data_IF_541556152284
#
_entry.id   IF_541556152284
#
_cell.length_a   1.000
_cell.length_b   1.000
_cell.length_c   1.000
_cell.angle_alpha   90.00
_cell.angle_beta   90.00
_cell.angle_gamma   90.00
#
_symmetry.space_group_name_H-M   'P 1'
#
loop_
_entity.id
_entity.type
_entity.pdbx_description
1 polymer ?
#
# COMPACT_ATOMS: atom_id res chain seq x y z
N UNK A 1 25.75 -12.20 -58.12
CA UNK A 1 25.83 -11.56 -56.51
C UNK A 1 24.16 -11.34 -56.45
N UNK A 2 23.72 -11.90 -55.47
CA UNK A 2 22.41 -11.43 -55.31
C UNK A 2 22.12 -10.72 -53.88
N UNK A 3 22.31 -9.24 -53.78
CA UNK A 3 21.73 -8.74 -53.00
C UNK A 3 20.50 -8.90 -52.14
N UNK A 4 20.91 -9.14 -51.07
CA UNK A 4 19.71 -9.91 -50.21
C UNK A 4 19.40 -7.92 -48.96
N UNK A 5 17.81 -7.50 -49.63
CA UNK A 5 17.53 -6.48 -48.75
C UNK A 5 17.27 -7.32 -47.70
N UNK A 6 17.98 -6.05 -46.37
CA UNK A 6 17.73 -6.55 -44.93
C UNK A 6 16.44 -5.55 -44.59
N UNK A 7 16.02 -4.83 -45.71
CA UNK A 7 14.82 -3.98 -45.24
C UNK A 7 13.76 -4.16 -44.95
N UNK A 8 13.32 -5.49 -45.31
CA UNK A 8 11.97 -6.25 -44.83
C UNK A 8 11.82 -7.17 -43.51
N UNK A 9 13.42 -7.64 -42.75
CA UNK A 9 13.60 -7.95 -41.76
C UNK A 9 13.60 -7.00 -40.26
N UNK A 10 13.55 -6.07 -40.33
CA UNK A 10 13.78 -4.60 -39.79
C UNK A 10 12.75 -4.03 -39.59
N UNK A 11 11.67 -4.04 -40.80
CA UNK A 11 10.09 -3.66 -40.44
C UNK A 11 9.32 -4.44 -39.69
N UNK A 12 9.87 -6.02 -39.69
CA UNK A 12 9.08 -6.78 -39.08
C UNK A 12 9.29 -6.71 -37.60
N UNK A 13 10.51 -7.11 -37.55
CA UNK A 13 11.25 -6.67 -35.96
C UNK A 13 10.53 -5.18 -35.47
N UNK A 14 10.15 -4.40 -36.02
CA UNK A 14 10.10 -3.15 -35.37
C UNK A 14 8.34 -3.24 -34.95
N UNK A 15 7.34 -3.70 -36.12
CA UNK A 15 5.59 -4.13 -36.41
C UNK A 15 5.63 -5.18 -34.44
N UNK A 16 6.82 -6.42 -34.22
CA UNK A 16 6.48 -7.08 -33.58
C UNK A 16 6.78 -6.30 -32.09
N UNK A 17 7.84 -5.26 -32.05
CA UNK A 17 7.85 -4.85 -30.94
C UNK A 17 7.37 -3.31 -30.24
N UNK A 18 6.13 -2.76 -31.42
CA UNK A 18 4.87 -2.39 -30.89
C UNK A 18 3.84 -3.24 -30.60
N UNK A 19 3.77 -4.77 -30.84
CA UNK A 19 2.57 -5.17 -29.84
C UNK A 19 2.86 -5.55 -28.69
N UNK A 20 4.38 -5.21 -28.30
CA UNK A 20 4.60 -5.45 -26.74
C UNK A 20 4.16 -4.45 -25.93
N UNK A 21 3.78 -3.53 -26.21
CA UNK A 21 3.51 -1.83 -25.32
C UNK A 21 2.08 -1.84 -25.10
N UNK A 22 1.43 -2.66 -25.46
CA UNK A 22 -0.17 -2.97 -25.43
C UNK A 22 -0.79 -4.30 -24.40
N UNK A 23 0.38 -4.32 -23.71
CA UNK A 23 -0.05 -5.41 -22.61
C UNK A 23 -0.37 -4.44 -21.50
N UNK A 24 -1.36 -4.29 -20.92
CA UNK A 24 -1.68 -3.27 -19.77
C UNK A 24 -0.83 -4.44 -18.59
N UNK A 25 0.13 -3.31 -17.92
CA UNK A 25 0.32 -3.86 -16.73
C UNK A 25 -0.75 -4.08 -15.94
N UNK A 26 -1.15 -5.21 -15.74
CA UNK A 26 -1.85 -5.41 -14.54
C UNK A 26 -1.30 -6.02 -13.46
N UNK A 27 -1.45 -4.79 -12.21
CA UNK A 27 -0.72 -5.14 -11.01
C UNK A 27 -1.94 -6.39 -10.69
N UNK A 28 -0.45 -6.93 -10.45
CA UNK A 28 -1.42 -8.09 -9.38
C UNK A 28 -1.80 -7.59 -8.57
N UNK A 29 -3.09 -7.27 -7.98
CA UNK A 29 -3.71 -6.33 -7.05
C UNK A 29 -4.62 -7.60 -6.09
N UNK A 30 -4.71 -7.78 -4.76
CA UNK A 30 -5.12 -8.94 -4.10
C UNK A 30 -6.37 -9.48 -4.65
N UNK A 31 -6.83 -10.61 -5.09
CA UNK A 31 -8.13 -11.14 -5.38
C UNK A 31 -9.04 -10.88 -4.77
N UNK A 32 -9.63 -9.97 -4.37
CA UNK A 32 -10.83 -9.65 -3.59
C UNK A 32 -11.54 -9.79 -4.90
N UNK A 33 -12.90 -10.42 -4.47
CA UNK A 33 -14.01 -10.60 -5.41
C UNK A 33 -14.82 -9.22 -5.44
N UNK A 34 -15.36 -8.95 -6.17
CA UNK A 34 -16.29 -7.47 -6.92
C UNK A 34 -17.12 -7.29 -5.58
N UNK A 35 -17.59 -5.83 -5.02
CA UNK A 35 -18.59 -6.14 -3.81
C UNK A 35 -18.34 -4.81 -2.93
N UNK A 36 -18.94 -4.93 -1.62
CA UNK A 36 -18.57 -3.98 -0.63
C UNK A 36 -18.55 -4.85 0.15
N UNK A 37 -17.59 -4.29 0.69
CA UNK A 37 -16.88 -5.02 2.41
C UNK A 37 -16.81 -3.78 3.42
N UNK A 38 -17.12 -4.47 4.81
CA UNK A 38 -16.40 -3.70 6.15
C UNK A 38 -14.89 -3.87 5.73
N UNK A 39 -14.39 -3.17 6.52
CA UNK A 39 -12.89 -3.29 6.56
C UNK A 39 -12.35 -2.72 7.75
N UNK A 40 -11.58 -3.12 8.52
CA UNK A 40 -11.09 -2.67 9.64
C UNK A 40 -9.38 -2.10 9.38
N UNK A 41 -8.64 -1.14 10.17
CA UNK A 41 -7.57 -0.16 9.80
C UNK A 41 -6.99 -0.05 10.67
N UNK A 42 -5.97 0.49 10.83
CA UNK A 42 -5.15 1.23 11.97
C UNK A 42 -4.33 2.40 11.49
N UNK A 43 -4.30 3.80 11.66
CA UNK A 43 -3.60 4.66 11.16
C UNK A 43 -2.20 4.36 11.62
N UNK A 44 -1.29 4.66 11.21
CA UNK A 44 0.05 4.19 11.47
C UNK A 44 1.01 5.80 11.25
N UNK A 45 2.05 5.99 11.65
CA UNK A 45 3.27 6.90 11.63
C UNK A 45 3.36 6.74 10.46
N UNK A 46 4.17 8.07 9.99
CA UNK A 46 4.91 8.00 8.83
C UNK A 46 6.17 7.11 8.43
N UNK A 47 6.80 7.07 9.51
CA UNK A 47 8.28 6.70 9.73
C UNK A 47 8.27 4.73 10.36
N UNK A 48 7.06 4.48 11.18
CA UNK A 48 6.86 3.11 11.45
C UNK A 48 5.83 2.97 11.63
N UNK A 49 5.53 1.54 12.30
CA UNK A 49 4.28 0.47 12.45
C UNK A 49 3.46 0.86 13.35
N UNK A 50 3.90 1.99 14.02
CA UNK A 50 3.16 2.01 15.60
C UNK A 50 2.21 2.95 15.26
N UNK A 51 1.11 2.91 15.99
CA UNK A 51 -0.33 4.12 15.87
C UNK A 51 -0.13 5.21 16.31
N UNK A 52 -0.86 6.20 15.00
CA UNK A 52 -0.75 7.33 14.69
C UNK A 52 -1.83 7.89 15.89
N UNK A 53 -1.04 9.17 16.67
CA UNK A 53 -2.38 9.76 17.09
C UNK A 53 -3.98 10.10 16.34
N UNK A 54 -3.55 10.64 14.93
CA UNK A 54 -4.53 10.71 13.66
C UNK A 54 -5.70 9.69 13.97
N UNK A 55 -4.96 8.28 14.47
CA UNK A 55 -6.12 6.84 14.48
C UNK A 55 -7.65 7.08 15.02
N UNK A 56 -7.76 7.83 16.34
CA UNK A 56 -8.56 8.69 16.86
C UNK A 56 -9.97 9.38 15.99
N UNK A 57 -9.53 9.95 15.00
CA UNK A 57 -9.96 10.73 13.80
C UNK A 57 -10.53 9.94 13.28
N UNK A 58 -10.29 8.86 12.80
CA UNK A 58 -11.20 8.42 11.97
C UNK A 58 -11.59 7.06 12.75
N UNK A 59 -13.11 7.07 11.72
CA UNK A 59 -14.66 6.19 12.26
C UNK A 59 -14.05 4.72 11.94
N UNK A 60 -14.27 3.50 12.27
CA UNK A 60 -14.25 2.22 12.24
C UNK A 60 -15.25 1.24 12.12
N UNK A 61 -15.61 0.46 11.22
CA UNK A 61 -14.71 -0.34 9.92
C UNK A 61 -15.06 1.01 9.19
N UNK A 62 -14.29 0.95 7.58
CA UNK A 62 -14.00 1.94 6.58
C UNK A 62 -14.93 0.80 5.79
N UNK A 63 -15.18 1.37 4.71
CA UNK A 63 -15.64 0.51 3.60
C UNK A 63 -15.36 0.53 2.00
N UNK A 64 -14.42 -0.60 2.10
CA UNK A 64 -14.33 -1.40 0.84
C UNK A 64 -14.86 -1.70 -0.43
N UNK A 65 -14.81 -0.82 -1.47
CA UNK A 65 -15.42 -1.10 -2.82
C UNK A 65 -14.53 -1.85 -3.72
N UNK A 66 -15.23 -3.16 -4.32
CA UNK A 66 -13.93 -3.70 -5.08
C UNK A 66 -14.94 -3.64 -6.69
N UNK A 67 -14.31 -3.38 -7.63
CA UNK A 67 -15.10 -3.42 -8.78
C UNK A 67 -14.23 -3.79 -9.91
N UNK A 68 -14.37 -4.75 -10.97
CA UNK A 68 -13.63 -5.02 -12.05
C UNK A 68 -12.19 -5.06 -11.93
N UNK A 69 -11.78 -5.78 -10.06
CA UNK A 69 -10.59 -5.82 -9.57
C UNK A 69 -9.51 -4.22 -9.40
N UNK A 70 -10.54 -3.22 -9.38
CA UNK A 70 -10.21 -1.73 -8.87
C UNK A 70 -10.49 -2.06 -6.77
N UNK A 71 -9.52 -1.28 -6.65
CA UNK A 71 -10.54 -1.16 -4.76
C UNK A 71 -10.19 0.16 -4.41
N UNK A 72 -11.34 0.79 -3.92
CA UNK A 72 -11.65 2.09 -3.47
C UNK A 72 -12.22 1.47 -2.13
N UNK A 73 -11.55 2.67 -0.85
CA UNK A 73 -12.08 3.03 0.40
C UNK A 73 -12.67 4.42 0.47
N UNK A 74 -13.83 3.81 1.37
CA UNK A 74 -14.10 4.74 2.10
C UNK A 74 -13.92 5.25 3.27
N UNK A 75 -13.16 6.28 3.75
CA UNK A 75 -13.05 6.14 5.08
C UNK A 75 -13.78 7.14 5.97
N UNK A 76 -14.59 7.32 6.70
CA UNK A 76 -15.64 7.99 7.26
C UNK A 76 -14.62 8.81 8.76
N UNK A 77 -14.58 10.03 8.97
CA UNK A 77 -13.27 10.90 9.57
C UNK A 77 -14.86 11.66 10.62
N UNK A 78 -14.00 11.54 11.75
CA UNK A 78 -14.80 12.84 12.98
C UNK A 78 -13.80 14.01 12.91
N UNK A 79 -14.48 14.81 13.85
CA UNK A 79 -13.78 16.48 13.37
C UNK A 79 -13.44 16.84 12.51
N UNK A 80 -14.28 17.08 11.01
CA UNK A 80 -13.54 17.35 9.78
C UNK A 80 -13.24 18.53 9.63
N UNK A 81 -13.62 19.67 10.34
CA UNK A 81 -13.43 21.02 10.16
C UNK A 81 -11.75 20.92 10.70
N UNK A 82 -11.18 20.23 11.60
CA UNK A 82 -9.98 19.97 11.50
C UNK A 82 -8.81 19.18 10.52
N UNK A 83 -9.08 18.50 10.33
CA UNK A 83 -8.40 18.22 8.60
C UNK A 83 -8.68 18.76 7.29
N UNK A 84 -7.98 20.40 7.07
CA UNK A 84 -8.33 21.19 6.24
C UNK A 84 -8.17 20.72 4.80
N UNK A 85 -6.91 19.81 4.39
CA UNK A 85 -6.80 18.81 3.52
C UNK A 85 -6.47 17.37 3.67
N UNK A 86 -6.82 16.43 2.50
CA UNK A 86 -6.73 15.28 2.99
C UNK A 86 -6.16 14.74 1.34
N UNK A 87 -4.84 14.33 1.02
CA UNK A 87 -4.18 13.93 0.05
C UNK A 87 -4.37 12.74 -0.28
N UNK A 88 -4.56 11.53 -1.24
CA UNK A 88 -4.40 10.52 -0.87
C UNK A 88 -3.29 9.89 -2.57
N UNK A 89 -2.62 9.13 -2.64
CA UNK A 89 -2.18 8.36 -3.59
C UNK A 89 -3.09 8.29 -5.13
N UNK A 90 -2.81 9.00 -6.05
CA UNK A 90 -3.26 8.33 -7.60
C UNK A 90 -2.22 8.84 -8.45
N UNK A 91 -1.98 7.64 -9.00
CA UNK A 91 -0.95 7.61 -10.28
C UNK A 91 0.53 7.98 -9.77
N UNK A 92 0.76 7.42 -8.81
CA UNK A 92 2.39 7.90 -8.28
C UNK A 92 2.64 9.25 -7.59
N UNK A 93 1.57 10.18 -7.79
CA UNK A 93 1.24 11.38 -7.06
C UNK A 93 0.60 11.63 -6.08
N UNK A 94 0.60 12.75 -5.59
CA UNK A 94 -0.82 12.78 -4.06
C UNK A 94 -1.68 13.72 -4.59
N UNK A 95 -3.15 13.96 -4.49
CA UNK A 95 -4.00 14.42 -4.78
C UNK A 95 -5.37 14.36 -3.80
N UNK A 96 -5.96 15.32 -3.86
CA UNK A 96 -6.89 15.71 -2.93
C UNK A 96 -8.07 14.61 -3.49
N UNK A 97 -8.52 13.87 -1.97
CA UNK A 97 -9.43 12.54 -1.98
C UNK A 97 -10.97 13.50 -2.52
N UNK A 98 -11.59 12.71 -2.69
CA UNK A 98 -13.20 12.69 -3.17
C UNK A 98 -13.64 12.33 -2.10
N UNK A 99 -14.47 14.05 -1.85
CA UNK A 99 -15.76 13.40 -0.62
C UNK A 99 -17.08 12.69 -0.93
N UNK A 100 -17.53 11.73 -0.03
CA UNK A 100 -18.49 11.51 -1.09
C UNK A 100 -19.64 11.95 0.44
N UNK A 101 -19.35 11.78 1.32
CA UNK A 101 -20.64 12.70 2.14
C UNK A 101 -19.98 13.67 2.95
N UNK A 102 -20.95 14.26 3.76
CA UNK A 102 -20.66 15.14 4.61
C UNK A 102 -21.48 15.28 5.74
N UNK A 103 -21.32 15.38 7.06
CA UNK A 103 -22.14 16.50 7.66
C UNK A 103 -22.09 16.82 8.59
N UNK A 104 -22.50 18.03 8.68
CA UNK A 104 -22.02 19.59 9.38
C UNK A 104 -22.24 19.49 10.68
N UNK A 105 -23.51 18.71 10.90
CA UNK A 105 -24.16 18.88 12.51
C UNK A 105 -23.39 18.04 13.50
N UNK A 106 -22.98 16.89 12.56
CA UNK A 106 -21.84 16.13 13.40
C UNK A 106 -20.30 16.30 13.12
N UNK A 107 -20.21 17.27 12.14
CA UNK A 107 -18.44 17.21 12.40
C UNK A 107 -17.95 16.24 11.75
N UNK A 108 -18.70 15.80 10.26
CA UNK A 108 -17.78 14.46 9.90
C UNK A 108 -18.30 14.34 8.71
N UNK A 109 -17.14 13.46 7.64
CA UNK A 109 -17.27 13.54 6.51
C UNK A 109 -16.97 12.03 6.27
N UNK A 110 -16.63 11.99 4.75
CA UNK A 110 -16.47 10.33 4.36
C UNK A 110 -15.68 10.94 2.62
N UNK A 111 -14.31 10.62 2.71
CA UNK A 111 -13.59 10.36 1.76
C UNK A 111 -13.27 9.06 1.16
N UNK A 112 -13.01 9.47 -0.31
CA UNK A 112 -13.19 7.87 -1.14
C UNK A 112 -11.76 8.17 -1.46
N UNK A 113 -10.67 6.96 -1.55
CA UNK A 113 -9.51 7.33 -2.37
C UNK A 113 -8.96 5.38 -2.98
N UNK A 114 -8.75 5.36 -4.43
CA UNK A 114 -8.08 4.21 -4.86
C UNK A 114 -7.04 3.59 -3.46
N UNK A 115 -6.84 2.36 -3.72
CA UNK A 115 -5.45 1.57 -3.37
C UNK A 115 -5.62 0.53 -4.25
N UNK A 116 -3.77 0.45 -4.05
CA UNK A 116 -3.81 -0.62 -5.20
C UNK A 116 -3.42 -2.05 -4.42
N UNK A 117 -3.24 -2.20 -3.18
CA UNK A 117 -2.76 -3.55 -2.50
C UNK A 117 -2.79 -2.89 -0.73
N UNK A 118 -3.76 -4.08 -0.33
CA UNK A 118 -4.74 -3.87 0.73
C UNK A 118 -3.44 -4.73 2.02
N UNK A 119 -2.66 -5.63 1.42
CA UNK A 119 -1.31 -6.40 2.24
C UNK A 119 -0.09 -5.26 2.53
N UNK A 120 -0.31 -3.50 1.96
CA UNK A 120 0.47 -2.61 2.18
C UNK A 120 0.07 -1.06 2.91
N UNK A 121 0.40 -0.80 3.82
CA UNK A 121 0.34 0.56 4.39
C UNK A 121 -0.19 1.50 3.24
N UNK A 122 -1.09 1.87 3.11
CA UNK A 122 -1.80 3.19 2.75
C UNK A 122 -1.17 4.80 2.83
N UNK A 123 -0.29 5.74 2.33
CA UNK A 123 0.47 6.56 2.70
C UNK A 123 -0.35 8.02 1.99
N UNK A 124 -1.17 8.93 3.05
CA UNK A 124 -1.58 9.90 2.80
C UNK A 124 -1.02 10.98 3.12
N UNK A 125 -1.57 12.07 2.94
CA UNK A 125 -0.96 13.35 3.31
C UNK A 125 -1.95 14.39 3.93
N UNK A 126 -2.45 14.83 5.17
CA UNK A 126 -3.35 15.87 5.49
C UNK A 126 -2.61 17.01 6.17
N UNK A 127 -3.48 17.75 6.15
CA UNK A 127 -3.40 19.46 6.64
C UNK A 127 -3.72 19.37 8.07
N UNK A 128 -3.48 19.51 9.16
CA UNK A 128 -4.32 19.69 10.48
C UNK A 128 -4.29 20.97 10.75
N UNK A 129 -5.14 21.45 10.82
CA UNK A 129 -5.43 23.15 11.09
C UNK A 129 -6.60 22.67 12.54
N UNK A 130 -6.21 23.49 13.94
CA UNK A 130 -7.05 23.59 15.36
C UNK A 130 -6.95 25.15 15.74
N UNK A 131 -7.86 26.13 15.33
CA UNK A 131 -7.78 27.51 15.54
C UNK A 131 -7.59 27.91 16.97
N UNK A 132 -8.54 27.51 17.81
CA UNK A 132 -8.45 27.35 19.05
C UNK A 132 -7.10 27.12 20.12
N UNK A 133 -6.12 26.27 19.29
CA UNK A 133 -4.98 26.27 20.20
C UNK A 133 -3.89 26.25 18.77
N UNK A 134 -3.96 27.11 17.95
CA UNK A 134 -3.03 27.56 17.14
C UNK A 134 -2.05 26.82 16.73
N UNK A 135 -2.98 25.20 16.22
CA UNK A 135 -1.95 24.07 16.04
C UNK A 135 -2.33 24.18 14.41
N UNK A 136 -1.45 24.24 13.37
CA UNK A 136 -1.18 23.87 12.25
C UNK A 136 0.17 22.77 11.58
N UNK A 137 -0.08 21.95 10.75
CA UNK A 137 0.94 20.72 10.90
C UNK A 137 0.21 19.84 9.72
N UNK A 138 1.35 19.74 8.95
CA UNK A 138 1.35 19.06 7.71
C UNK A 138 1.63 17.22 8.15
N UNK A 139 0.65 16.20 8.06
CA UNK A 139 1.60 15.06 8.55
C UNK A 139 1.32 13.74 7.41
N UNK A 140 2.35 13.49 6.94
CA UNK A 140 1.90 12.00 6.32
C UNK A 140 1.60 10.65 7.39
N UNK A 141 0.42 10.23 7.05
CA UNK A 141 0.25 8.84 7.68
C UNK A 141 -0.07 7.88 6.94
N UNK A 142 -0.11 6.82 7.66
CA UNK A 142 -0.55 5.31 6.60
C UNK A 142 -1.90 4.44 7.51
N UNK A 143 -2.44 4.32 6.32
CA UNK A 143 -3.75 3.43 6.46
C UNK A 143 -3.35 2.03 6.00
N UNK A 144 -2.87 1.13 7.14
CA UNK A 144 -2.83 -0.17 7.32
C UNK A 144 -3.93 -1.03 7.95
N UNK A 145 -4.33 -1.34 6.51
CA UNK A 145 -5.90 -2.50 6.52
C UNK A 145 -5.50 -3.76 7.05
N UNK A 146 -6.73 -4.27 8.00
CA UNK A 146 -6.60 -5.42 7.75
C UNK A 146 -7.33 -6.51 6.69
N UNK A 147 -6.35 -7.24 6.63
CA UNK A 147 -6.73 -8.44 5.00
C UNK A 147 -8.15 -9.17 5.37
N UNK A 148 -8.32 -8.94 6.24
CA UNK A 148 -10.05 -9.72 6.97
C UNK A 148 -11.37 -8.98 6.39
N UNK A 149 -11.59 -9.13 5.59
CA UNK A 149 -13.12 -8.36 5.03
C UNK A 149 -14.01 -8.82 5.40
N UNK A 150 -15.07 -8.11 5.67
CA UNK A 150 -16.55 -8.44 6.19
C UNK A 150 -17.26 -8.19 5.12
N UNK A 151 -17.72 -8.73 4.05
CA UNK A 151 -19.01 -8.68 2.86
C UNK A 151 -20.44 -7.74 3.97
N UNK A 152 -20.83 -7.10 2.80
CA UNK A 152 -22.17 -6.23 3.50
C UNK A 152 -23.00 -6.85 2.14
N UNK A 153 -23.94 -7.64 2.50
CA UNK A 153 -25.26 -7.97 1.36
C UNK A 153 -25.33 -9.20 0.70
N UNK A 154 -24.20 -9.99 1.04
CA UNK A 154 -24.09 -11.60 0.73
C UNK A 154 -24.23 -12.55 1.76
N UNK A 155 -24.66 -14.02 1.45
CA UNK A 155 -23.98 -14.97 2.58
C UNK A 155 -22.80 -14.69 3.43
N UNK A 156 -22.53 -14.68 3.85
CA UNK A 156 -21.33 -14.52 5.37
C UNK A 156 -20.57 -15.51 4.95
N UNK A 157 -19.39 -15.23 3.93
CA UNK A 157 -17.60 -15.52 3.69
C UNK A 157 -17.11 -14.13 4.16
N UNK A 158 -16.31 -14.44 5.06
CA UNK A 158 -15.48 -13.41 5.52
C UNK A 158 -14.50 -14.03 4.32
N UNK A 159 -13.48 -12.93 3.61
CA UNK A 159 -12.82 -13.56 2.32
C UNK A 159 -11.29 -13.05 3.14
N UNK A 160 -10.46 -14.36 3.41
CA UNK A 160 -9.72 -13.95 3.89
C UNK A 160 -8.24 -13.58 2.66
N UNK A 161 -7.70 -12.68 2.46
CA UNK A 161 -6.49 -12.07 1.69
C UNK A 161 -5.60 -12.90 1.88
N UNK A 162 -5.63 -13.99 1.23
CA UNK A 162 -3.97 -15.10 1.27
C UNK A 162 -2.79 -14.54 1.03
N UNK A 163 -1.88 -14.38 2.16
CA UNK A 163 -0.26 -13.73 1.62
C UNK A 163 0.14 -14.87 1.66
N UNK A 164 0.75 -14.81 0.31
CA UNK A 164 1.93 -16.06 0.10
C UNK A 164 3.16 -15.76 0.85
N UNK A 165 2.78 -17.04 2.20
CA UNK A 165 4.61 -17.10 2.07
C UNK A 165 4.50 -18.40 2.72
N UNK A 166 5.54 -19.66 2.34
CA UNK A 166 5.31 -20.83 2.76
C UNK A 166 6.57 -21.18 3.41
N UNK A 167 5.74 -22.14 4.05
CA UNK A 167 6.76 -23.09 4.76
C UNK A 167 6.13 -22.71 7.22
N UNK A 168 5.59 -23.75 7.31
CA UNK A 168 5.72 -24.74 8.17
C UNK A 168 5.54 -24.68 9.92
N UNK A 169 3.84 -24.92 9.96
CA UNK A 169 3.25 -25.55 11.43
C UNK A 169 4.34 -25.47 12.49
N UNK A 170 4.27 -24.66 13.53
CA UNK A 170 3.96 -26.07 14.96
C UNK A 170 2.32 -25.59 15.82
N UNK A 171 1.37 -26.60 16.01
CA UNK A 171 0.59 -26.17 16.73
C UNK A 171 1.16 -26.24 17.94
N UNK A 172 0.44 -25.36 19.36
CA UNK A 172 0.22 -26.21 20.41
C UNK A 172 -0.74 -24.45 20.98
N UNK A 173 -2.00 -24.90 21.71
CA UNK A 173 -2.81 -24.65 22.09
C UNK A 173 -3.28 -24.26 23.81
N UNK A 174 -3.61 -23.21 24.40
CA UNK A 174 -4.26 -22.95 25.33
C UNK A 174 -3.64 -22.44 26.50
N UNK A 175 -3.98 -21.11 27.31
CA UNK A 175 -4.81 -20.68 28.44
C UNK A 175 -5.09 -19.58 28.71
N UNK A 176 -6.20 -19.29 28.80
CA UNK A 176 -6.91 -18.00 29.67
C UNK A 176 -6.41 -17.68 30.65
N UNK A 177 -5.89 -16.58 31.09
CA UNK A 177 -6.26 -16.48 33.27
C UNK A 177 -6.51 -14.99 32.80
N UNK A 178 -7.75 -14.36 32.78
CA UNK A 178 -8.14 -12.93 33.85
C UNK A 178 -7.56 -12.86 34.53
N UNK A 179 -7.22 -11.42 34.87
CA UNK A 179 -7.07 -10.79 36.22
C UNK A 179 -7.19 -9.58 36.13
N UNK A 180 -8.36 -8.58 36.66
CA UNK A 180 -8.64 -7.59 36.72
C UNK A 180 -7.60 -7.20 38.20
N UNK A 181 -7.25 -5.85 37.78
CA UNK A 181 -7.35 -5.06 39.00
C UNK A 181 -7.01 -3.54 38.78
N UNK A 182 -7.71 -2.27 39.06
CA UNK A 182 -7.73 -0.98 39.40
C UNK A 182 -7.31 -0.35 40.49
N UNK A 183 -6.76 0.48 40.56
CA UNK A 183 -6.79 2.14 40.12
C UNK A 183 -5.08 3.13 40.96
N UNK A 184 -5.45 3.92 40.81
CA UNK A 184 -4.54 5.23 41.47
C UNK A 184 -3.81 5.84 41.12
N UNK A 185 -3.53 6.48 39.98
CA UNK A 185 -3.00 8.29 39.64
C UNK A 185 -2.59 8.46 41.57
N UNK A 186 -1.44 9.73 41.28
CA UNK A 186 -1.21 11.04 41.53
C UNK A 186 0.40 11.33 41.38
N UNK A 187 0.43 11.92 39.97
CA UNK A 187 1.53 13.23 40.22
C UNK A 187 2.75 13.62 41.41
N UNK A 188 3.79 14.06 40.59
CA UNK A 188 4.39 15.01 40.94
C UNK A 188 6.09 15.45 40.40
N UNK A 189 5.99 16.71 39.71
CA UNK A 189 7.25 17.20 38.34
C UNK A 189 8.57 17.26 39.13
N UNK A 190 9.50 17.04 38.34
CA UNK A 190 10.37 18.68 38.29
C UNK A 190 11.63 17.92 37.35
N UNK A 191 12.42 18.93 36.05
CA UNK A 191 12.94 19.60 35.88
C UNK A 191 14.57 18.85 35.64
N UNK A 192 14.80 19.00 34.26
CA UNK A 192 16.37 19.94 33.64
C UNK A 192 17.52 18.76 33.45
N UNK A 193 18.13 18.50 32.65
CA UNK A 193 19.38 18.46 31.69
C UNK A 193 20.10 17.66 31.61
N UNK A 194 20.28 17.75 30.11
CA UNK A 194 21.91 17.83 29.63
C UNK A 194 22.15 16.42 28.41
N UNK A 195 22.81 16.76 27.25
CA UNK A 195 23.08 16.34 26.31
C UNK A 195 24.26 15.04 26.63
N UNK A 196 24.90 13.97 25.97
CA UNK A 196 25.68 13.70 25.29
C UNK A 196 25.30 12.38 24.13
N UNK A 197 25.28 12.29 22.80
CA UNK A 197 27.00 11.88 22.43
C UNK A 197 27.45 11.01 22.37
N UNK A 198 27.02 10.02 21.88
CA UNK A 198 27.97 8.96 21.38
C UNK A 198 27.31 7.65 21.26
N UNK A 199 27.27 6.69 20.16
CA UNK A 199 28.10 5.84 19.22
C UNK A 199 27.13 5.32 17.96
N UNK A 200 28.30 4.98 17.24
CA UNK A 200 27.82 4.61 16.08
C UNK A 200 27.62 2.66 16.35
N UNK A 201 26.85 2.36 16.00
CA UNK A 201 26.32 1.21 16.06
C UNK A 201 25.78 0.40 14.20
N UNK A 202 27.01 0.30 13.26
CA UNK A 202 26.39 -0.36 12.34
C UNK A 202 25.52 -1.39 12.42
N UNK A 203 24.18 -1.23 11.73
CA UNK A 203 23.71 -2.35 11.35
C UNK A 203 23.29 -2.35 9.59
N UNK A 204 23.97 -3.68 9.31
CA UNK A 204 23.99 -3.94 7.68
C UNK A 204 22.78 -3.86 7.21
N UNK A 205 22.76 -2.73 6.25
CA UNK A 205 21.58 -2.76 5.28
C UNK A 205 21.89 -4.04 4.35
N UNK A 206 20.11 -4.60 4.04
CA UNK A 206 20.33 -6.16 3.51
C UNK A 206 20.36 -5.24 2.01
N UNK A 207 21.25 -5.72 1.22
CA UNK A 207 21.70 -5.31 -0.17
C UNK A 207 19.55 -5.82 -0.71
N UNK A 208 19.12 -4.34 -1.35
CA UNK A 208 18.38 -5.08 -2.35
C UNK A 208 19.13 -5.74 -3.59
N UNK A 209 19.07 -6.84 -3.37
CA UNK A 209 19.33 -7.45 -4.32
C UNK A 209 17.89 -7.73 -5.54
N UNK A 210 17.59 -6.66 -6.08
CA UNK A 210 16.70 -7.15 -7.05
C UNK A 210 17.11 -8.33 -7.77
N UNK A 211 16.50 -9.78 -7.84
CA UNK A 211 16.65 -10.42 -8.52
C UNK A 211 14.88 -10.39 -9.45
N UNK A 212 15.66 -9.05 -10.09
CA UNK A 212 15.10 -8.81 -11.56
C UNK A 212 15.01 -10.28 -11.93
N UNK A 213 14.15 -10.89 -13.75
CA UNK A 213 14.59 -12.17 -14.27
C UNK A 213 15.70 -11.98 -15.00
N UNK A 214 16.93 -11.57 -14.74
CA UNK A 214 18.21 -11.00 -15.72
C UNK A 214 18.67 -12.68 -15.94
N UNK A 215 18.40 -13.44 -15.23
CA UNK A 215 18.16 -15.18 -15.66
C UNK A 215 17.42 -15.38 -16.76
N UNK A 216 16.54 -15.05 -16.93
CA UNK A 216 15.63 -15.06 -18.34
C UNK A 216 15.77 -14.17 -19.28
N UNK A 217 16.65 -12.89 -19.12
CA UNK A 217 17.22 -11.84 -20.21
C UNK A 217 18.24 -12.77 -20.49
N UNK A 218 18.94 -13.30 -20.00
CA UNK A 218 20.35 -13.59 -20.20
C UNK A 218 19.88 -15.08 -20.87
N UNK A 219 19.34 -15.87 -20.58
CA UNK A 219 18.72 -16.98 -21.33
C UNK A 219 18.55 -16.64 -23.18
N UNK A 220 17.59 -15.23 -22.77
CA UNK A 220 17.33 -15.02 -23.83
C UNK A 220 17.95 -14.77 -24.96
N UNK A 221 19.28 -13.41 -24.71
CA UNK A 221 20.41 -13.21 -25.30
C UNK A 221 21.36 -14.42 -25.80
N UNK A 222 21.05 -15.00 -25.33
CA UNK A 222 22.20 -16.46 -26.02
C UNK A 222 21.17 -17.26 -26.24
N UNK A 223 20.27 -17.46 -26.50
CA UNK A 223 19.12 -18.01 -27.21
C UNK A 223 19.26 -17.06 -28.94
N UNK A 224 19.16 -15.88 -28.76
CA UNK A 224 19.60 -15.02 -30.18
C UNK A 224 21.17 -15.10 -30.97
N UNK A 225 22.02 -15.14 -29.92
CA UNK A 225 23.59 -14.82 -30.52
C UNK A 225 23.71 -16.44 -30.90
N UNK A 226 22.92 -17.64 -30.60
CA UNK A 226 23.26 -18.78 -31.28
C UNK A 226 22.60 -18.78 -32.73
N UNK A 227 21.29 -18.43 -32.64
CA UNK A 227 20.89 -18.41 -34.08
C UNK A 227 21.32 -17.84 -35.17
N UNK A 228 22.03 -15.92 -34.45
CA UNK A 228 22.85 -15.48 -35.57
C UNK A 228 24.00 -16.36 -36.26
N UNK A 229 25.26 -16.96 -35.15
CA UNK A 229 26.13 -17.59 -35.53
C UNK A 229 25.66 -18.12 -36.46
N UNK A 230 24.50 -19.17 -36.17
CA UNK A 230 24.41 -19.95 -36.94
C UNK A 230 23.85 -19.89 -38.96
N UNK A 231 22.88 -18.62 -38.53
CA UNK A 231 22.68 -17.66 -39.92
C UNK A 231 23.65 -16.94 -40.62
N UNK A 232 24.96 -16.52 -39.87
CA UNK A 232 25.75 -15.73 -40.50
C UNK A 232 26.90 -16.94 -41.46
N UNK A 233 27.12 -18.29 -40.47
CA UNK A 233 27.52 -19.07 -40.94
C UNK A 233 26.78 -20.07 -42.67
N UNK A 234 25.59 -19.63 -43.02
CA UNK A 234 24.65 -19.90 -43.78
C UNK A 234 24.56 -19.11 -44.90
N UNK A 235 25.27 -18.21 -45.22
CA UNK A 235 24.72 -17.07 -45.66
C UNK A 235 26.77 -17.07 -46.21
#
# INVERSE_FOLDING_TARGET
MRKISVLPAFIMTFICMLAFFVVPFGQASANVADGIYDINYVIQKAENDSASMANDYFEKPAKLIVKNGEMRVQIPMNHSAWITEFKAPENGNFVDAKVVSKDESADKRTVEFKIDDLSKPAAVKIHVVVPNVNYDHNYTIRFAFDANVKALGGENKATTVTKNNDQTKTDTQVKEEVKKEESKEANKEASKGTNESGKAEKTDNPKTGDEARIGLFAVLILISGVFLIRKVRQN
#
